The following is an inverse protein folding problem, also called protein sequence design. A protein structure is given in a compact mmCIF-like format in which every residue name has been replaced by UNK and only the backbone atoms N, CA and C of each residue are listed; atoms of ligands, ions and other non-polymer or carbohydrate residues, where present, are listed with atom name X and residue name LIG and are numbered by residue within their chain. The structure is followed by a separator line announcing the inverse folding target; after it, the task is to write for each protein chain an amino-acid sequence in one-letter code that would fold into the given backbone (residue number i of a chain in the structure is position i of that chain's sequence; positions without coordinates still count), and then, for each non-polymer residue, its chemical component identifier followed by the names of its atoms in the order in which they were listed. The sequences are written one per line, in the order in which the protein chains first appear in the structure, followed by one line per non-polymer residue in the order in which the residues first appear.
data_IF_265810401542
#
_entry.id   IF_265810401542
#
_cell.length_a   1.000
_cell.length_b   1.000
_cell.length_c   1.000
_cell.angle_alpha   90.00
_cell.angle_beta   90.00
_cell.angle_gamma   90.00
#
_symmetry.space_group_name_H-M   'P 1'
#
loop_
_entity.id
_entity.type
_entity.pdbx_description
1 polymer ?
#
# COMPACT_ATOMS: atom_id res chain seq x y z
N UNK A 1 -25.93 -19.73 -4.56
CA UNK A 1 -25.53 -18.19 -5.03
C UNK A 1 -24.38 -17.65 -4.60
N UNK A 2 -24.08 -16.84 -5.80
CA UNK A 2 -22.32 -17.08 -5.47
C UNK A 2 -22.64 -15.08 -5.05
N UNK A 3 -21.52 -14.87 -4.02
CA UNK A 3 -21.11 -13.47 -3.33
C UNK A 3 -21.61 -12.26 -4.42
N UNK A 4 -21.11 -12.90 -5.84
CA UNK A 4 -21.41 -11.62 -6.87
C UNK A 4 -22.77 -11.42 -7.09
N UNK A 5 -23.58 -12.80 -7.04
CA UNK A 5 -25.45 -12.35 -6.72
C UNK A 5 -25.88 -11.63 -5.98
N UNK A 6 -25.22 -12.41 -4.43
CA UNK A 6 -26.27 -11.65 -3.15
C UNK A 6 -25.65 -9.91 -3.60
N UNK A 7 -24.30 -10.03 -4.36
CA UNK A 7 -23.67 -8.64 -3.69
C UNK A 7 -24.96 -7.46 -4.84
N UNK A 8 -25.43 -8.06 -6.18
CA UNK A 8 -26.64 -7.10 -6.45
C UNK A 8 -27.78 -6.75 -6.13
N UNK A 9 -28.06 -7.95 -5.59
CA UNK A 9 -29.29 -8.12 -5.01
C UNK A 9 -29.70 -7.27 -4.07
N UNK A 10 -28.47 -6.93 -3.36
CA UNK A 10 -28.43 -5.95 -2.06
C UNK A 10 -28.20 -4.42 -2.86
N UNK A 11 -27.35 -4.27 -3.45
CA UNK A 11 -27.21 -3.10 -3.85
C UNK A 11 -28.68 -2.57 -4.62
N UNK A 12 -30.01 -3.46 -4.86
CA UNK A 12 -30.78 -3.33 -5.52
C UNK A 12 -31.74 -2.84 -4.41
N UNK A 13 -31.41 -2.95 -2.84
CA UNK A 13 -32.10 -2.74 -1.73
C UNK A 13 -31.71 -1.18 -1.50
N UNK A 14 -30.85 -0.69 -1.37
CA UNK A 14 -30.47 0.48 -1.11
C UNK A 14 -30.88 1.89 -1.47
N UNK A 15 -31.19 2.40 -1.13
CA UNK A 15 -32.38 3.93 -1.01
C UNK A 15 -30.98 4.23 -1.91
N UNK A 16 -31.51 5.55 -2.90
CA UNK A 16 -31.00 6.58 -3.87
C UNK A 16 -29.99 6.78 -2.84
N UNK A 17 -30.25 8.02 -1.65
CA UNK A 17 -29.50 8.56 -0.85
C UNK A 17 -28.33 8.30 0.08
N UNK A 18 -28.04 6.59 -0.21
CA UNK A 18 -27.45 6.10 0.29
C UNK A 18 -26.36 5.47 -0.82
N UNK A 19 -26.48 5.89 -2.22
CA UNK A 19 -26.02 4.90 -3.23
C UNK A 19 -24.84 5.84 -3.13
N UNK A 20 -24.52 6.67 -2.98
CA UNK A 20 -23.15 7.30 -3.37
C UNK A 20 -22.22 6.91 -2.24
N UNK A 21 -22.45 6.52 -0.98
CA UNK A 21 -21.31 5.48 -0.42
C UNK A 21 -20.86 4.40 -0.56
N UNK A 22 -21.78 3.73 -1.40
CA UNK A 22 -21.92 2.47 -1.91
C UNK A 22 -21.29 2.03 -3.17
N UNK A 23 -20.92 3.52 -4.49
CA UNK A 23 -20.45 3.60 -5.41
C UNK A 23 -18.80 3.86 -4.93
N UNK A 24 -18.47 4.93 -4.11
CA UNK A 24 -16.88 4.53 -3.79
C UNK A 24 -16.31 3.39 -2.95
N UNK A 25 -17.45 2.76 -2.40
CA UNK A 25 -16.48 1.82 -1.93
C UNK A 25 -16.87 0.35 -3.41
N UNK A 26 -17.65 0.58 -4.28
CA UNK A 26 -17.15 -0.56 -5.61
C UNK A 26 -16.39 -0.11 -6.61
N UNK A 27 -15.89 1.32 -6.61
CA UNK A 27 -15.08 2.31 -7.35
C UNK A 27 -13.35 1.62 -7.01
N UNK A 28 -13.08 1.51 -5.13
CA UNK A 28 -12.00 0.99 -4.70
C UNK A 28 -11.92 -0.32 -5.32
N UNK A 29 -12.68 -0.93 -4.56
CA UNK A 29 -12.95 -2.55 -5.09
C UNK A 29 -12.70 -3.05 -6.16
N UNK A 30 -12.90 -2.11 -7.78
CA UNK A 30 -12.89 -2.60 -8.72
C UNK A 30 -11.34 -2.28 -9.45
N UNK A 31 -10.56 -1.48 -8.46
CA UNK A 31 -9.47 -1.16 -8.90
C UNK A 31 -8.23 -2.29 -9.23
N UNK A 32 -7.87 -2.65 -10.12
CA UNK A 32 -6.96 -3.75 -10.16
C UNK A 32 -6.23 -4.05 -8.99
N UNK A 33 -5.76 -5.18 -8.78
CA UNK A 33 -4.05 -5.60 -8.38
C UNK A 33 -3.04 -5.12 -9.24
N UNK A 34 -2.47 -3.89 -8.51
CA UNK A 34 -1.24 -3.63 -9.43
C UNK A 34 -0.43 -3.92 -8.81
N UNK A 35 0.61 -4.68 -9.69
CA UNK A 35 2.35 -5.01 -9.84
C UNK A 35 2.68 -4.10 -9.83
N UNK A 36 3.98 -3.77 -8.09
CA UNK A 36 4.80 -2.66 -8.63
C UNK A 36 5.77 -2.76 -10.43
N UNK A 37 6.77 -1.62 -10.72
CA UNK A 37 6.92 -2.02 -11.86
C UNK A 37 8.19 -2.72 -11.19
N UNK A 38 9.13 -3.28 -12.66
CA UNK A 38 10.35 -4.19 -11.95
C UNK A 38 11.63 -3.33 -11.58
N UNK A 39 11.97 -1.61 -11.48
CA UNK A 39 12.05 -1.28 -10.44
C UNK A 39 12.01 -1.23 -9.29
N UNK A 40 10.76 -0.91 -9.09
CA UNK A 40 10.40 -1.17 -7.52
C UNK A 40 10.34 -2.61 -6.75
N UNK A 41 10.04 -3.57 -7.99
CA UNK A 41 10.85 -4.79 -7.14
C UNK A 41 12.07 -5.21 -7.18
N UNK A 42 12.84 -4.51 -7.95
CA UNK A 42 14.29 -4.40 -7.73
C UNK A 42 14.74 -3.86 -6.38
N UNK A 43 14.20 -2.93 -5.89
CA UNK A 43 14.69 -2.40 -4.91
C UNK A 43 13.90 -3.10 -3.83
N UNK A 44 13.12 -3.52 -4.08
CA UNK A 44 12.63 -4.17 -2.57
C UNK A 44 13.11 -5.58 -2.79
N UNK A 45 13.48 -6.24 -3.66
CA UNK A 45 14.17 -7.63 -3.57
C UNK A 45 16.20 -7.15 -2.58
N UNK A 46 16.38 -6.07 -3.11
CA UNK A 46 17.61 -5.40 -2.73
C UNK A 46 17.56 -5.12 -0.90
N UNK A 47 16.80 -4.68 -0.57
CA UNK A 47 15.84 -3.92 0.78
C UNK A 47 15.93 -5.33 1.68
N UNK A 48 15.32 -6.67 1.09
CA UNK A 48 15.46 -7.49 1.29
C UNK A 48 16.83 -8.59 2.05
N UNK A 49 17.48 -8.80 0.83
CA UNK A 49 19.03 -9.07 0.93
C UNK A 49 19.78 -8.36 1.81
N UNK A 50 19.74 -7.06 2.21
CA UNK A 50 20.14 -5.96 3.20
C UNK A 50 20.01 -6.63 4.55
N UNK A 51 18.96 -7.02 4.82
CA UNK A 51 17.83 -7.18 5.62
C UNK A 51 18.74 -9.14 6.27
N UNK A 52 18.59 -9.37 5.21
CA UNK A 52 19.05 -10.78 5.41
C UNK A 52 20.98 -11.23 5.81
N UNK A 53 21.38 -10.21 4.89
CA UNK A 53 22.63 -10.61 5.09
C UNK A 53 23.22 -9.39 6.27
N UNK A 54 22.47 -8.47 6.94
CA UNK A 54 22.86 -7.56 7.85
C UNK A 54 23.38 -6.39 7.63
N UNK A 55 23.42 -6.15 6.30
CA UNK A 55 24.59 -5.06 5.81
C UNK A 55 23.19 -3.82 5.41
N UNK A 56 22.35 -3.38 6.24
CA UNK A 56 21.49 -2.53 6.33
C UNK A 56 22.70 -1.84 6.99
N UNK A 57 22.82 -0.22 6.63
CA UNK A 57 23.27 1.01 7.43
C UNK A 57 22.46 0.96 8.33
N UNK A 58 23.04 1.27 9.90
CA UNK A 58 22.30 1.86 11.43
C UNK A 58 23.14 2.73 11.62
N UNK A 59 22.68 4.00 11.82
CA UNK A 59 23.59 4.86 12.94
C UNK A 59 22.91 4.77 14.40
N UNK A 60 24.66 4.82 15.23
CA UNK A 60 24.46 4.82 16.56
C UNK A 60 25.08 5.65 16.99
N UNK A 61 23.52 6.58 17.75
CA UNK A 61 24.41 7.91 18.53
C UNK A 61 23.27 8.59 18.83
N UNK A 62 23.54 9.64 19.54
CA UNK A 62 22.08 11.04 19.58
C UNK A 62 21.42 11.36 18.66
N UNK A 63 20.37 11.85 17.83
CA UNK A 63 20.03 11.71 17.17
C UNK A 63 20.53 13.37 16.11
N UNK A 64 21.08 14.17 16.91
CA UNK A 64 21.78 15.57 16.56
C UNK A 64 23.00 15.18 15.91
N UNK A 65 23.44 14.27 16.51
CA UNK A 65 24.97 13.85 15.11
C UNK A 65 24.22 13.28 13.78
N UNK A 66 23.09 12.24 13.79
CA UNK A 66 22.55 12.05 12.51
C UNK A 66 22.06 13.07 11.61
N UNK A 67 21.44 14.29 12.48
CA UNK A 67 21.24 15.54 11.78
C UNK A 67 22.24 15.93 11.08
N UNK A 68 23.25 16.11 12.07
CA UNK A 68 24.48 17.04 11.83
C UNK A 68 24.89 16.02 9.99
N UNK A 69 25.19 15.25 10.72
CA UNK A 69 25.78 13.99 9.17
C UNK A 69 24.71 14.62 7.98
N UNK A 70 23.45 14.51 7.70
CA UNK A 70 22.42 14.42 6.52
C UNK A 70 22.73 16.05 6.01
N UNK A 71 22.70 17.04 7.16
CA UNK A 71 23.35 18.46 7.01
C UNK A 71 24.44 18.76 5.80
N UNK A 72 25.41 17.90 6.29
CA UNK A 72 26.52 17.77 5.77
C UNK A 72 26.71 17.19 4.10
N UNK A 73 25.73 16.61 4.02
CA UNK A 73 25.71 15.90 3.01
C UNK A 73 25.35 17.03 1.31
#
# INVERSE_FOLDING_TARGET
MSNRELAKQLIDQIPESKMYYIVSYLQGAAVPEETPNAETLEAMAEVQDMIESGAGEHFSGPTSDFLAMLAEG
#
